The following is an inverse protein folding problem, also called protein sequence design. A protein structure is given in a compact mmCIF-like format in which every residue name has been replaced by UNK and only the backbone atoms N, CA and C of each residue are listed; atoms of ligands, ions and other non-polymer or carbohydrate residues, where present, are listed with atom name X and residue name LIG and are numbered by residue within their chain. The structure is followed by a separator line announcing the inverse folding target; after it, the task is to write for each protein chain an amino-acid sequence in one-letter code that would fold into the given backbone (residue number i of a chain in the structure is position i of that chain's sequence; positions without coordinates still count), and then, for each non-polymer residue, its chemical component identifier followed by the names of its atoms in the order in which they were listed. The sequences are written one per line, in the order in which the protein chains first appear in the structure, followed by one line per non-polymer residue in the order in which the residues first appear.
data_IF_594412380012
#
_entry.id   IF_594412380012
#
_cell.length_a   1.000
_cell.length_b   1.000
_cell.length_c   1.000
_cell.angle_alpha   90.00
_cell.angle_beta   90.00
_cell.angle_gamma   90.00
#
_symmetry.space_group_name_H-M   'P 1'
#
loop_
_entity.id
_entity.type
_entity.pdbx_description
1 polymer ?
#
# COMPACT_ATOMS: atom_id res chain seq x y z
N UNK A 1 -14.02 -7.14 -10.11
CA UNK A 1 -12.69 -7.32 -9.49
C UNK A 1 -12.30 -7.60 -8.56
N UNK A 2 -11.90 -8.59 -9.09
CA UNK A 2 -11.63 -10.07 -8.13
C UNK A 2 -10.17 -10.77 -8.14
N UNK A 3 -9.87 -10.09 -9.19
CA UNK A 3 -7.92 -10.30 -8.33
C UNK A 3 -7.71 -8.58 -8.43
N UNK A 4 -6.45 -8.70 -7.46
CA UNK A 4 -5.66 -7.47 -7.71
C UNK A 4 -4.04 -7.86 -7.28
N UNK A 5 -3.34 -7.67 -8.43
CA UNK A 5 -1.69 -7.55 -7.53
C UNK A 5 -1.62 -9.23 -8.27
N UNK A 6 -2.32 -9.69 -9.35
CA UNK A 6 -2.24 -11.10 -10.25
C UNK A 6 -2.53 -12.34 -8.56
N UNK A 7 -3.32 -11.90 -7.65
CA UNK A 7 -3.68 -12.71 -6.78
C UNK A 7 -5.51 -12.75 -6.91
N UNK A 8 -6.08 -13.79 -6.94
CA UNK A 8 -7.37 -14.07 -6.39
C UNK A 8 -7.97 -13.21 -5.31
N UNK A 9 -8.90 -12.45 -4.80
CA UNK A 9 -9.66 -11.49 -3.85
C UNK A 9 -10.55 -12.56 -2.64
N UNK A 10 -10.52 -12.69 -2.13
CA UNK A 10 -11.58 -13.58 -1.08
C UNK A 10 -12.48 -12.62 -0.92
N UNK A 11 -13.63 -13.18 -0.68
CA UNK A 11 -14.98 -12.19 -0.68
C UNK A 11 -14.86 -11.23 0.78
N UNK A 12 -14.05 -11.65 1.73
CA UNK A 12 -14.32 -11.07 3.19
C UNK A 12 -13.22 -9.76 2.92
N UNK A 13 -12.07 -9.94 1.76
CA UNK A 13 -11.48 -8.19 1.44
C UNK A 13 -12.87 -7.36 0.06
N UNK A 14 -13.44 -8.07 -0.67
CA UNK A 14 -14.21 -7.41 -1.40
C UNK A 14 -15.54 -6.37 -0.82
N UNK A 15 -15.29 -7.37 0.33
CA UNK A 15 -16.74 -6.79 1.45
C UNK A 15 -16.47 -5.85 2.63
N UNK A 16 -14.97 -6.16 2.55
CA UNK A 16 -14.06 -4.80 3.14
C UNK A 16 -14.09 -3.52 2.22
N UNK A 17 -14.15 -3.38 1.18
CA UNK A 17 -14.07 -2.30 -0.02
C UNK A 17 -15.19 -1.58 0.13
N UNK A 18 -15.18 -0.71 0.82
CA UNK A 18 -16.65 0.50 0.31
C UNK A 18 -16.81 1.19 -0.67
N UNK A 19 -17.46 1.21 -1.44
CA UNK A 19 -18.00 2.83 -2.11
C UNK A 19 -17.48 3.82 -1.63
N UNK A 20 -16.60 4.36 -2.55
CA UNK A 20 -15.46 5.45 -2.14
C UNK A 20 -16.76 6.82 -2.08
N UNK A 21 -16.77 7.59 -0.88
CA UNK A 21 -17.47 9.04 -0.80
C UNK A 21 -16.75 9.84 -2.33
N UNK A 22 -17.53 10.70 -2.37
CA UNK A 22 -17.11 11.83 -3.54
C UNK A 22 -15.94 12.43 -2.40
N UNK A 23 -14.95 12.14 -3.43
CA UNK A 23 -13.55 13.17 -3.02
C UNK A 23 -13.55 14.85 -2.22
N UNK A 24 -13.33 14.91 -1.12
CA UNK A 24 -13.54 16.24 -0.59
C UNK A 24 -12.34 17.00 -1.66
N UNK A 25 -12.68 18.49 -1.60
CA UNK A 25 -12.19 19.66 -2.07
C UNK A 25 -10.99 19.48 -1.89
N UNK A 26 -9.32 20.10 -2.90
CA UNK A 26 -8.43 20.20 -2.53
C UNK A 26 -8.13 21.33 -2.11
N UNK A 27 -8.06 22.09 -0.61
CA UNK A 27 -7.92 23.44 0.34
C UNK A 27 -6.61 23.41 -0.35
N UNK A 28 -5.57 22.78 0.43
CA UNK A 28 -4.16 23.40 0.48
C UNK A 28 -3.52 23.65 -0.96
N UNK A 29 -4.02 23.46 -2.00
CA UNK A 29 -3.79 23.10 -3.47
C UNK A 29 -2.57 24.11 -3.86
N UNK A 30 -2.72 25.53 -4.32
CA UNK A 30 -1.94 26.30 -4.68
C UNK A 30 -0.49 26.55 -3.91
N UNK A 31 -0.53 26.41 -2.40
CA UNK A 31 0.51 26.79 -1.95
C UNK A 31 1.34 25.13 -2.08
N UNK A 32 0.61 23.72 -1.68
CA UNK A 32 1.83 22.67 -2.05
C UNK A 32 2.40 22.72 -3.08
N UNK A 33 1.98 23.55 -4.44
CA UNK A 33 1.83 24.12 -5.28
C UNK A 33 3.20 24.58 -5.75
N UNK A 34 3.15 25.78 -5.11
CA UNK A 34 4.03 26.52 -4.64
C UNK A 34 5.21 25.98 -3.87
N UNK A 35 5.36 25.05 -3.02
CA UNK A 35 5.92 24.66 -2.13
C UNK A 35 6.74 23.62 -2.93
N UNK A 36 6.50 22.94 -3.82
CA UNK A 36 7.44 22.22 -4.68
C UNK A 36 7.93 22.83 -5.51
N UNK A 37 7.54 23.37 -5.67
CA UNK A 37 8.11 24.58 -6.92
C UNK A 37 9.52 25.23 -6.45
N UNK A 38 9.38 26.05 -5.17
CA UNK A 38 9.93 26.40 -4.59
C UNK A 38 11.60 25.43 -4.27
N UNK A 39 11.41 24.47 -3.92
CA UNK A 39 12.11 23.37 -3.48
C UNK A 39 12.82 23.11 -4.76
N UNK A 40 12.13 22.86 -5.22
CA UNK A 40 12.70 22.41 -7.09
C UNK A 40 13.86 23.54 -8.03
N UNK A 41 13.41 24.69 -7.51
CA UNK A 41 14.12 25.34 -7.76
C UNK A 41 15.38 25.80 -7.29
N UNK A 42 15.39 25.47 -5.85
CA UNK A 42 16.44 25.62 -4.78
C UNK A 42 17.36 24.24 -5.15
N UNK A 43 17.08 23.48 -5.40
CA UNK A 43 17.95 22.45 -6.23
C UNK A 43 18.20 22.25 -7.29
N UNK A 44 18.16 22.99 -7.88
CA UNK A 44 18.45 23.37 -9.63
C UNK A 44 17.54 22.53 -10.23
N UNK A 45 16.30 21.75 -10.05
CA UNK A 45 15.61 20.96 -10.41
C UNK A 45 14.78 21.23 -11.86
N UNK A 46 14.76 19.80 -12.78
CA UNK A 46 13.88 20.28 -14.20
C UNK A 46 12.43 20.28 -13.89
N UNK A 47 11.78 21.44 -14.53
CA UNK A 47 10.32 21.52 -14.85
C UNK A 47 9.61 20.36 -14.37
N UNK A 48 9.81 19.28 -15.58
CA UNK A 48 9.50 18.07 -15.34
C UNK A 48 9.30 17.36 -14.40
N UNK A 49 10.35 17.08 -13.95
CA UNK A 49 10.70 16.57 -11.93
C UNK A 49 9.98 17.36 -11.46
N UNK A 50 9.80 18.43 -11.27
CA UNK A 50 9.15 19.34 -10.49
C UNK A 50 7.56 19.46 -10.48
N UNK A 51 7.14 18.86 -11.93
CA UNK A 51 5.46 19.03 -12.31
C UNK A 51 4.91 17.78 -12.32
N UNK A 52 6.03 16.25 -12.29
CA UNK A 52 5.55 15.26 -12.19
C UNK A 52 5.25 15.34 -10.40
N UNK A 53 6.00 15.43 -9.17
CA UNK A 53 5.86 15.67 -8.31
C UNK A 53 4.84 16.21 -8.12
N UNK A 54 4.40 17.66 -8.28
CA UNK A 54 2.97 18.06 -8.39
C UNK A 54 1.76 17.52 -8.45
N UNK A 55 2.41 16.54 -10.04
CA UNK A 55 0.69 15.68 -10.10
C UNK A 55 0.44 14.95 -8.97
N UNK A 56 1.73 14.10 -8.92
CA UNK A 56 1.22 13.29 -7.60
C UNK A 56 0.86 13.19 -6.66
N UNK A 57 0.91 14.96 -6.21
CA UNK A 57 0.83 15.74 -4.98
C UNK A 57 -0.57 16.27 -5.16
N UNK A 58 -1.30 16.08 -6.16
CA UNK A 58 -2.36 17.01 -6.56
C UNK A 58 -3.62 16.52 -5.95
N UNK A 59 -3.55 15.56 -5.69
CA UNK A 59 -4.58 14.59 -5.60
C UNK A 59 -5.59 14.64 -3.91
N UNK A 60 -6.93 14.66 -3.72
CA UNK A 60 -7.41 14.92 -2.42
C UNK A 60 -6.82 14.71 -0.93
N UNK A 61 -7.46 16.10 -0.57
CA UNK A 61 -7.31 16.05 1.11
C UNK A 61 -7.37 14.89 2.07
N UNK A 62 -7.89 13.86 1.82
CA UNK A 62 -8.63 12.50 2.84
C UNK A 62 -7.50 11.70 2.78
N UNK A 63 -6.47 11.57 2.06
CA UNK A 63 -5.53 10.44 1.92
C UNK A 63 -4.84 10.47 1.01
N UNK A 64 -3.36 10.32 1.81
CA UNK A 64 -2.10 10.21 1.32
C UNK A 64 -1.36 9.02 1.26
N UNK A 65 -0.46 8.21 0.22
CA UNK A 65 0.44 7.41 -0.14
C UNK A 65 2.03 7.96 0.51
N UNK A 66 2.72 7.64 0.87
CA UNK A 66 3.49 7.94 1.33
C UNK A 66 4.76 6.75 0.44
N UNK A 67 5.61 6.76 -0.71
CA UNK A 67 6.14 6.38 -0.97
C UNK A 67 7.88 6.98 -0.52
N UNK A 68 8.60 5.98 -0.52
CA UNK A 68 10.28 6.10 -0.41
C UNK A 68 10.67 7.62 -1.25
N UNK A 69 10.75 7.04 -2.74
CA UNK A 69 12.10 7.74 -3.79
C UNK A 69 11.07 7.94 -5.11
N UNK A 70 11.45 8.78 -5.87
CA UNK A 70 11.46 8.40 -6.81
C UNK A 70 12.50 7.69 -7.38
N UNK A 71 12.54 6.90 -8.47
CA UNK A 71 13.21 5.69 -9.33
C UNK A 71 14.22 6.63 -10.05
N UNK A 72 15.52 5.73 -10.45
CA UNK A 72 16.45 7.20 -11.61
C UNK A 72 16.27 7.01 -12.93
N UNK A 73 15.40 6.08 -13.21
CA UNK A 73 15.20 5.83 -14.73
C UNK A 73 13.86 6.37 -14.85
N UNK A 74 13.03 7.48 -14.69
CA UNK A 74 11.26 7.55 -14.82
C UNK A 74 11.86 8.46 -15.70
N UNK A 75 11.23 8.53 -17.12
CA UNK A 75 10.76 9.68 -18.21
C UNK A 75 10.22 10.36 -16.95
N UNK A 76 10.48 11.75 -16.90
CA UNK A 76 9.98 12.97 -16.32
C UNK A 76 8.99 13.58 -17.62
N UNK A 77 9.36 13.05 -18.85
CA UNK A 77 8.77 14.03 -19.86
C UNK A 77 7.48 13.59 -21.00
N UNK A 78 7.25 12.10 -20.21
CA UNK A 78 6.28 11.76 -20.50
C UNK A 78 5.34 12.07 -20.26
N UNK A 79 3.89 11.58 -20.38
CA UNK A 79 2.13 11.79 -20.25
C UNK A 79 2.51 11.54 -18.75
N UNK A 80 1.35 11.73 -17.63
CA UNK A 80 1.32 11.37 -16.56
C UNK A 80 0.45 9.74 -16.40
N UNK A 81 -0.08 9.64 -17.29
CA UNK A 81 -0.51 8.54 -17.69
C UNK A 81 1.00 7.13 -18.27
N UNK A 82 1.66 7.41 -19.01
CA UNK A 82 2.57 6.93 -19.33
C UNK A 82 3.64 6.73 -18.50
N UNK A 83 4.25 7.72 -17.49
CA UNK A 83 4.82 7.65 -16.11
C UNK A 83 4.79 6.86 -15.47
N UNK A 84 3.04 6.73 -14.85
CA UNK A 84 2.43 5.85 -14.03
C UNK A 84 3.11 4.49 -14.62
N UNK A 85 2.78 4.33 -15.67
CA UNK A 85 2.47 3.16 -16.66
C UNK A 85 4.04 2.30 -16.52
N UNK A 86 5.03 3.05 -16.67
CA UNK A 86 6.48 2.64 -16.95
C UNK A 86 6.93 2.04 -15.19
N UNK A 87 6.58 3.31 -14.30
CA UNK A 87 7.10 2.50 -13.00
C UNK A 87 6.52 1.55 -12.44
N UNK A 88 6.70 0.62 -12.12
CA UNK A 88 6.15 -0.61 -11.67
C UNK A 88 5.38 -0.02 -10.10
N UNK A 89 6.35 0.74 -9.58
CA UNK A 89 5.66 1.41 -8.00
C UNK A 89 4.31 2.11 -8.56
N UNK A 90 4.55 2.65 -8.93
CA UNK A 90 3.18 3.79 -9.21
C UNK A 90 2.04 2.79 -10.02
N UNK A 91 2.04 2.04 -10.88
CA UNK A 91 1.18 1.30 -12.02
C UNK A 91 0.91 0.17 -10.63
N UNK A 92 1.30 -0.46 -9.38
CA UNK A 92 1.07 -1.48 -8.53
C UNK A 92 0.54 -0.14 -7.13
N UNK A 93 0.87 1.08 -6.91
CA UNK A 93 -0.30 2.15 -6.19
C UNK A 93 -1.42 2.25 -7.28
N UNK A 94 -1.73 2.65 -8.37
CA UNK A 94 -2.56 2.93 -9.16
C UNK A 94 -4.04 1.41 -9.10
N UNK A 95 -3.46 0.28 -9.38
CA UNK A 95 -4.02 -1.45 -9.54
C UNK A 95 -4.64 -0.78 -7.79
N UNK A 96 -3.91 -0.78 -6.57
CA UNK A 96 -4.20 -1.09 -5.35
C UNK A 96 -5.33 0.05 -4.84
N UNK A 97 -5.33 0.98 -5.61
CA UNK A 97 -6.16 2.43 -5.24
C UNK A 97 -7.42 2.04 -6.13
N UNK A 98 -7.78 1.79 -7.44
CA UNK A 98 -8.40 0.80 -8.09
C UNK A 98 -9.24 -0.09 -7.15
N UNK A 99 -8.39 -1.05 -6.67
CA UNK A 99 -9.52 -2.01 -6.49
C UNK A 99 -9.93 -1.78 -4.61
N UNK A 100 -9.25 -0.58 -4.05
CA UNK A 100 -9.29 -0.26 -3.03
C UNK A 100 -10.61 0.31 -2.75
N UNK A 101 -11.02 1.34 -3.76
CA UNK A 101 -12.24 1.85 -4.37
C UNK A 101 -13.09 1.57 -5.02
N UNK A 102 -13.24 0.42 -5.80
CA UNK A 102 -14.21 -0.55 -6.94
C UNK A 102 -13.59 0.69 -7.82
N UNK A 103 -12.20 1.22 -8.66
CA UNK A 103 -12.48 1.54 -9.74
C UNK A 103 -12.87 3.21 -9.46
N UNK A 104 -13.87 3.88 -8.03
CA UNK A 104 -14.17 5.28 -8.23
C UNK A 104 -12.51 6.29 -8.06
N UNK A 105 -12.06 5.74 -7.60
CA UNK A 105 -10.13 6.53 -7.30
C UNK A 105 -8.94 5.70 -8.39
N UNK A 106 -8.31 6.52 -8.13
CA UNK A 106 -7.07 6.21 -9.40
C UNK A 106 -6.00 6.92 -8.25
N UNK A 107 -4.88 6.51 -8.93
CA UNK A 107 -3.65 7.86 -8.64
C UNK A 107 -3.45 9.50 -9.22
N UNK A 108 -4.32 9.50 -9.84
CA UNK A 108 -4.39 10.79 -10.47
C UNK A 108 -5.40 11.76 -9.54
N UNK A 109 -6.45 10.74 -8.74
CA UNK A 109 -6.92 11.53 -7.55
C UNK A 109 -7.24 10.95 -6.22
N UNK A 110 -5.42 10.64 -5.83
CA UNK A 110 -5.10 10.15 -4.52
C UNK A 110 -4.08 10.59 -4.35
N UNK A 111 -3.64 11.39 -3.29
CA UNK A 111 -2.44 11.82 -3.19
C UNK A 111 -1.29 10.96 -3.12
N UNK A 112 0.09 10.98 -3.74
CA UNK A 112 1.06 10.22 -3.45
C UNK A 112 2.55 11.34 -3.31
N UNK A 113 2.79 10.44 -2.06
CA UNK A 113 4.15 12.22 -2.19
C UNK A 113 5.24 10.88 -1.80
N UNK A 114 6.53 11.06 -2.36
CA UNK A 114 8.03 10.70 -2.06
C UNK A 114 8.42 11.18 -0.88
N UNK A 115 8.91 10.60 0.19
CA UNK A 115 9.68 11.09 1.65
C UNK A 115 10.75 11.62 0.87
N UNK A 116 11.37 11.32 0.35
CA UNK A 116 12.63 12.00 -0.44
C UNK A 116 12.08 12.46 -1.60
N UNK A 117 11.44 13.63 -1.80
CA UNK A 117 10.87 14.21 -2.90
C UNK A 117 12.27 15.13 -3.53
N UNK A 118 11.57 14.80 -5.16
CA UNK A 118 12.64 15.45 -6.00
C UNK A 118 13.91 14.77 -5.94
N UNK A 119 14.46 13.52 -5.46
CA UNK A 119 15.78 12.71 -4.93
C UNK A 119 16.00 11.63 -5.57
N UNK A 120 15.86 11.67 -6.87
CA UNK A 120 16.55 9.78 -7.78
C UNK A 120 17.88 10.27 -7.23
N UNK A 121 18.40 8.84 -7.01
CA UNK A 121 20.03 8.64 -6.79
C UNK A 121 20.78 10.06 -7.48
N UNK A 122 21.57 10.93 -7.02
CA UNK A 122 22.40 11.73 -7.82
C UNK A 122 23.51 12.16 -6.70
N UNK A 123 24.51 13.25 -7.83
CA UNK A 123 25.32 14.42 -7.22
C UNK A 123 24.72 15.79 -6.68
N UNK A 124 23.92 16.35 -7.56
CA UNK A 124 22.61 17.07 -7.41
C UNK A 124 21.69 16.97 -6.47
N UNK A 125 21.48 15.61 -5.54
CA UNK A 125 20.06 15.90 -4.64
C UNK A 125 20.29 16.41 -3.63
N UNK A 126 19.00 17.08 -3.15
CA UNK A 126 18.89 17.62 -1.58
C UNK A 126 19.18 16.92 -0.65
N UNK A 127 19.47 17.38 0.73
CA UNK A 127 19.61 16.42 1.90
C UNK A 127 17.88 15.81 2.06
N UNK A 128 18.57 14.83 2.87
CA UNK A 128 17.62 13.99 3.05
C UNK A 128 16.17 14.43 4.27
N UNK A 129 17.29 15.80 4.88
CA UNK A 129 15.86 16.55 5.97
C UNK A 129 15.66 17.72 5.06
N UNK A 130 15.59 18.24 4.35
CA UNK A 130 15.30 19.06 3.64
C UNK A 130 13.86 18.16 2.79
N UNK A 131 14.42 16.73 2.11
CA UNK A 131 13.30 16.29 1.44
C UNK A 131 12.54 15.77 2.86
N UNK A 132 12.72 15.48 4.11
CA UNK A 132 11.66 15.34 5.22
C UNK A 132 10.89 16.70 5.63
N UNK A 133 11.46 17.30 5.78
CA UNK A 133 10.56 18.61 6.13
C UNK A 133 9.75 18.88 4.62
N UNK A 134 9.93 19.03 3.51
CA UNK A 134 8.85 19.09 2.95
C UNK A 134 7.85 18.24 2.87
N UNK A 135 8.09 16.89 3.29
CA UNK A 135 7.47 15.56 3.29
C UNK A 135 6.04 15.98 4.46
N UNK A 136 6.98 16.53 5.32
CA UNK A 136 6.14 16.83 6.61
C UNK A 136 5.13 18.20 6.18
N UNK A 137 5.80 19.22 5.23
CA UNK A 137 5.33 20.17 5.21
C UNK A 137 3.43 20.31 4.61
N UNK A 138 3.97 19.46 3.09
CA UNK A 138 2.66 18.55 2.48
C UNK A 138 1.72 18.17 3.13
N UNK A 139 2.17 17.23 3.90
CA UNK A 139 1.24 16.20 4.74
C UNK A 139 0.10 17.28 6.24
N UNK A 140 0.94 18.81 6.65
CA UNK A 140 0.68 19.32 7.40
C UNK A 140 -0.51 20.61 6.80
N UNK A 141 0.14 20.75 5.79
CA UNK A 141 -1.03 21.69 4.24
C UNK A 141 -2.30 20.80 4.31
N UNK A 142 -2.14 19.23 4.01
CA UNK A 142 -2.97 18.21 3.61
C UNK A 142 -4.02 18.14 4.76
N UNK A 143 -3.47 17.61 6.08
CA UNK A 143 -4.26 17.08 6.79
C UNK A 143 -4.99 16.25 6.29
N UNK A 144 -4.53 15.19 6.17
CA UNK A 144 -5.30 13.70 5.68
C UNK A 144 -5.70 12.82 7.02
N UNK A 145 -6.96 12.52 7.10
CA UNK A 145 -7.28 11.48 7.51
C UNK A 145 -6.72 10.43 7.56
N UNK A 146 -5.85 9.58 7.01
CA UNK A 146 -5.41 8.82 6.74
C UNK A 146 -3.94 8.76 6.00
N UNK A 147 -3.11 7.81 6.05
CA UNK A 147 -1.88 7.66 5.74
C UNK A 147 -1.07 6.16 5.28
N UNK A 148 -1.14 6.18 4.26
CA UNK A 148 -0.35 4.97 4.05
C UNK A 148 1.06 4.45 3.74
N UNK A 149 1.83 4.09 5.01
CA UNK A 149 3.25 4.16 4.81
C UNK A 149 3.88 2.89 4.28
N UNK A 150 4.03 3.24 2.82
CA UNK A 150 4.52 2.35 1.74
C UNK A 150 5.60 2.29 1.72
N UNK A 151 6.71 2.97 3.31
CA UNK A 151 8.22 3.29 3.19
C UNK A 151 9.36 2.25 4.18
N UNK A 152 10.13 2.02 3.77
CA UNK A 152 11.60 1.80 4.30
C UNK A 152 11.49 2.16 6.38
N UNK A 153 12.90 1.69 6.67
CA UNK A 153 13.37 2.10 8.04
C UNK A 153 13.66 3.23 8.20
N UNK A 154 13.35 4.76 8.08
CA UNK A 154 13.88 6.03 8.08
C UNK A 154 14.00 5.88 9.25
N UNK A 155 15.85 6.37 9.57
CA UNK A 155 16.16 6.42 11.16
C UNK A 155 16.68 7.56 11.73
N UNK A 156 17.01 8.34 10.98
CA UNK A 156 17.83 9.67 10.53
C UNK A 156 16.61 10.49 11.11
N UNK A 157 15.51 10.97 11.24
CA UNK A 157 14.43 12.21 11.33
C UNK A 157 13.38 11.71 12.35
N UNK A 158 13.76 12.55 13.00
CA UNK A 158 12.85 12.85 14.44
C UNK A 158 11.62 12.40 13.83
N UNK A 159 10.76 13.39 13.38
CA UNK A 159 9.55 13.14 13.13
C UNK A 159 9.01 11.51 12.16
N UNK A 160 9.61 11.11 11.14
CA UNK A 160 10.00 10.14 10.74
C UNK A 160 9.75 9.05 11.83
N UNK A 161 10.80 9.02 12.52
CA UNK A 161 10.88 7.82 13.69
C UNK A 161 9.45 7.71 14.05
N UNK A 162 8.96 8.71 14.26
CA UNK A 162 7.20 8.67 15.08
C UNK A 162 6.29 7.78 14.04
N UNK A 163 6.99 7.46 12.65
CA UNK A 163 6.17 6.11 12.01
C UNK A 163 7.04 4.53 11.86
N UNK A 164 8.25 5.22 12.32
CA UNK A 164 8.84 3.91 12.60
C UNK A 164 8.68 2.75 14.21
N UNK A 165 7.52 3.39 14.70
CA UNK A 165 7.46 2.53 15.93
C UNK A 165 6.54 1.57 15.94
N UNK A 166 6.71 0.49 15.32
CA UNK A 166 6.84 -0.52 14.98
C UNK A 166 7.93 -1.75 14.48
N UNK A 167 9.14 -2.41 15.12
CA UNK A 167 10.13 -3.05 15.03
C UNK A 167 9.74 -4.04 13.51
N UNK A 168 8.52 -4.59 13.34
CA UNK A 168 8.46 -5.34 12.27
C UNK A 168 8.00 -5.03 11.10
N UNK A 169 8.77 -5.36 9.71
CA UNK A 169 7.67 -4.73 8.51
C UNK A 169 6.78 -6.18 8.17
N UNK A 170 5.46 -5.77 8.51
CA UNK A 170 4.50 -6.87 8.27
C UNK A 170 3.76 -7.00 8.87
N UNK A 171 4.11 -6.39 10.29
CA UNK A 171 2.97 -6.76 11.51
C UNK A 171 2.04 -5.61 10.97
N UNK A 172 0.50 -5.98 11.90
CA UNK A 172 -0.49 -4.95 12.42
C UNK A 172 -0.01 -3.52 12.72
N UNK A 173 0.24 -2.65 11.84
CA UNK A 173 1.58 -1.36 12.48
C UNK A 173 0.12 -0.27 12.23
N UNK A 174 -0.73 0.26 12.58
CA UNK A 174 -1.68 0.92 12.51
C UNK A 174 -1.79 2.33 13.70
N UNK A 175 -1.94 3.23 13.86
CA UNK A 175 -1.70 4.67 15.27
C UNK A 175 -1.89 5.89 14.50
N UNK A 176 -3.10 6.37 15.26
CA UNK A 176 -2.72 7.75 15.10
C UNK A 176 -1.32 8.53 15.44
N UNK A 177 -1.02 9.86 14.34
CA UNK A 177 0.20 10.64 14.44
C UNK A 177 -0.06 11.90 14.43
N UNK A 178 0.21 12.61 15.05
CA UNK A 178 -0.16 13.77 15.79
C UNK A 178 1.07 14.65 14.39
N UNK A 179 0.53 15.26 13.73
CA UNK A 179 0.48 16.11 12.48
C UNK A 179 1.10 17.44 12.64
N UNK A 180 1.20 17.82 14.08
CA UNK A 180 1.73 18.87 14.63
C UNK A 180 1.11 20.47 14.35
N UNK A 181 -0.11 20.40 13.78
CA UNK A 181 -1.03 21.50 13.24
C UNK A 181 -2.64 21.54 13.57
N UNK A 182 -3.26 22.41 14.87
CA UNK A 182 -4.32 22.85 15.19
C UNK A 182 -4.81 20.85 16.12
N UNK A 183 -4.06 20.51 16.38
CA UNK A 183 -4.32 19.16 17.02
C UNK A 183 -4.79 17.96 15.96
N UNK A 184 -5.07 18.38 14.91
CA UNK A 184 -5.10 17.17 13.56
C UNK A 184 -4.16 15.87 14.23
N UNK A 185 -4.77 15.09 14.15
CA UNK A 185 -4.01 13.13 13.88
C UNK A 185 -4.47 12.70 12.87
N UNK A 186 -3.72 12.10 12.34
CA UNK A 186 -4.10 11.17 11.11
C UNK A 186 -3.88 9.68 11.35
N UNK A 187 -4.82 8.97 11.01
CA UNK A 187 -4.66 7.80 10.81
C UNK A 187 -3.50 6.84 10.23
N UNK A 188 -2.03 6.52 10.50
CA UNK A 188 -1.30 5.89 9.69
C UNK A 188 -1.55 4.72 9.81
N UNK A 189 -1.17 4.13 8.63
CA UNK A 189 -1.73 2.54 8.23
C UNK A 189 0.04 2.38 7.70
N UNK A 190 1.07 1.23 8.48
CA UNK A 190 2.26 1.06 7.71
C UNK A 190 1.87 -0.25 6.78
N UNK A 191 2.09 -0.10 5.27
CA UNK A 191 2.61 -1.52 4.52
C UNK A 191 3.90 -1.76 4.14
N UNK A 192 3.85 -2.31 3.05
CA UNK A 192 5.09 -2.70 2.07
C UNK A 192 5.54 -1.66 0.90
N UNK A 193 6.44 -1.23 0.81
CA UNK A 193 6.72 -0.77 -0.19
C UNK A 193 6.15 -1.40 -1.28
N UNK A 194 5.85 -1.10 -2.37
CA UNK A 194 5.03 -1.77 -3.28
C UNK A 194 5.89 -2.63 -4.85
N UNK A 195 6.76 -2.00 -4.80
CA UNK A 195 8.08 -2.47 -5.66
C UNK A 195 8.78 -3.98 -4.87
N UNK A 196 8.84 -4.17 -3.51
CA UNK A 196 9.32 -4.94 -3.09
C UNK A 196 8.43 -6.72 -3.02
N UNK A 197 6.74 -5.73 -2.61
CA UNK A 197 5.36 -7.16 -2.81
C UNK A 197 5.69 -7.93 -4.48
N UNK A 198 6.23 -6.67 -5.18
CA UNK A 198 6.14 -7.37 -6.99
C UNK A 198 6.97 -7.86 -7.58
N UNK A 199 8.52 -7.02 -7.56
CA UNK A 199 9.42 -8.13 -7.77
C UNK A 199 10.46 -9.11 -6.98
N UNK A 200 9.50 -9.73 -5.91
CA UNK A 200 9.93 -10.69 -5.45
C UNK A 200 8.65 -11.76 -5.08
N UNK A 201 7.79 -11.61 -6.56
CA UNK A 201 6.57 -12.84 -6.72
C UNK A 201 6.52 -13.79 -6.06
N UNK A 202 7.73 -14.71 -6.28
CA UNK A 202 7.62 -16.45 -5.85
C UNK A 202 8.01 -16.42 -4.19
N UNK A 203 8.13 -15.28 -3.90
CA UNK A 203 8.01 -15.84 -2.29
C UNK A 203 7.20 -14.43 -1.08
N UNK A 204 6.69 -13.87 -1.48
CA UNK A 204 6.00 -13.24 -1.46
C UNK A 204 4.22 -12.98 -1.37
N UNK A 205 3.62 -13.89 -1.58
CA UNK A 205 1.71 -13.86 -1.83
C UNK A 205 1.37 -13.49 -0.27
N UNK A 206 2.08 -13.37 0.84
CA UNK A 206 1.43 -12.96 2.16
C UNK A 206 1.61 -11.93 2.17
N UNK A 207 2.32 -10.97 1.77
CA UNK A 207 3.01 -9.56 1.42
C UNK A 207 2.29 -8.72 0.70
N UNK A 208 1.52 -9.55 -0.60
CA UNK A 208 0.50 -9.13 -1.39
C UNK A 208 -0.43 -9.18 -0.75
N UNK A 209 -1.04 -10.18 -0.03
CA UNK A 209 -2.16 -9.70 0.73
C UNK A 209 -2.46 -8.97 1.54
N UNK A 210 -1.18 -8.82 2.46
CA UNK A 210 -1.24 -7.63 3.36
C UNK A 210 -1.05 -6.00 2.51
N UNK A 211 -0.54 -6.10 2.07
CA UNK A 211 -0.78 -5.09 0.82
C UNK A 211 -2.05 -4.35 0.59
N UNK A 212 -2.63 -5.51 -0.64
CA UNK A 212 -3.55 -4.83 -0.54
C UNK A 212 -4.97 -4.71 0.77
N UNK A 213 -4.68 -5.33 1.63
CA UNK A 213 -5.54 -5.32 2.85
C UNK A 213 -5.19 -4.04 3.47
N UNK A 214 -4.06 -3.68 3.68
CA UNK A 214 -3.40 -2.32 3.82
C UNK A 214 -4.33 -0.99 3.48
N UNK A 215 -4.20 -0.79 1.79
CA UNK A 215 -5.33 -0.15 1.27
C UNK A 215 -6.37 0.15 1.38
N UNK A 216 -7.00 -1.48 1.19
CA UNK A 216 -8.61 -1.46 1.60
C UNK A 216 -9.08 -0.55 2.97
N UNK A 217 -7.55 -1.47 3.87
CA UNK A 217 -8.48 -0.63 5.48
C UNK A 217 -8.13 0.38 5.48
N UNK A 218 -7.25 1.36 4.60
CA UNK A 218 -7.46 2.86 5.12
C UNK A 218 -8.12 3.69 3.71
N UNK A 219 -8.73 2.85 2.68
CA UNK A 219 -9.52 3.36 2.49
C UNK A 219 -11.04 3.92 3.03
N UNK A 220 -11.09 2.41 3.64
CA UNK A 220 -12.64 2.30 4.28
C UNK A 220 -12.19 3.63 5.55
N UNK A 221 -10.80 3.51 6.03
CA UNK A 221 -10.81 4.52 7.89
C UNK A 221 -11.11 5.98 6.94
N UNK A 222 -11.36 6.36 5.90
CA UNK A 222 -11.20 7.34 5.00
C UNK A 222 -12.72 8.26 5.91
N UNK A 223 -13.96 6.46 5.84
CA UNK A 223 -15.49 7.23 5.80
C UNK A 223 -15.86 6.77 7.75
N UNK A 224 -15.10 6.30 8.27
CA UNK A 224 -15.26 6.40 9.99
C UNK A 224 -14.29 5.03 10.53
N UNK A 225 -14.77 4.93 12.13
CA UNK A 225 -13.55 4.32 12.47
C UNK A 225 -13.71 2.50 11.76
N UNK A 226 -12.69 1.90 11.75
CA UNK A 226 -12.66 0.65 11.40
C UNK A 226 -11.75 -0.21 12.30
N UNK A 227 -12.50 -1.17 12.74
CA UNK A 227 -11.49 -2.23 13.64
C UNK A 227 -11.46 -3.91 12.32
N UNK A 228 -10.06 -3.87 12.37
CA UNK A 228 -8.98 -5.04 11.61
C UNK A 228 -10.21 -6.20 11.94
N UNK A 229 -10.43 -7.04 10.84
CA UNK A 229 -11.66 -8.36 10.93
C UNK A 229 -10.80 -9.82 11.43
N UNK A 230 -10.77 -10.37 12.49
CA UNK A 230 -10.56 -11.11 13.24
C UNK A 230 -9.42 -12.03 11.98
N UNK A 231 -9.70 -12.41 10.90
CA UNK A 231 -9.33 -13.89 9.93
C UNK A 231 -7.89 -12.90 9.16
N UNK A 232 -7.75 -11.85 9.95
CA UNK A 232 -6.17 -11.20 9.45
C UNK A 232 -4.96 -11.44 10.54
N UNK A 233 -5.57 -11.53 11.59
CA UNK A 233 -4.55 -11.99 12.56
C UNK A 233 -3.88 -13.33 12.31
N UNK A 234 -4.96 -14.34 11.79
CA UNK A 234 -4.36 -15.40 11.13
C UNK A 234 -3.20 -15.32 10.34
N UNK A 235 -3.88 -14.84 9.29
CA UNK A 235 -2.49 -14.67 7.95
C UNK A 235 -0.86 -14.25 8.48
N UNK A 236 -1.42 -13.17 9.48
CA UNK A 236 -0.02 -12.47 9.86
C UNK A 236 0.96 -13.35 10.96
N UNK A 237 0.05 -14.42 11.25
CA UNK A 237 0.69 -15.52 12.10
C UNK A 237 1.39 -16.36 11.20
N UNK A 238 1.25 -16.51 10.07
CA UNK A 238 1.81 -17.70 8.84
C UNK A 238 3.48 -17.01 8.98
N UNK A 239 3.24 -15.59 8.52
CA UNK A 239 4.51 -15.13 7.73
C UNK A 239 5.52 -15.16 8.88
N UNK A 240 5.21 -14.60 10.15
CA UNK A 240 6.14 -14.88 11.50
C UNK A 240 6.16 -16.65 11.81
N UNK A 241 5.94 -17.86 11.02
CA UNK A 241 6.82 -18.59 11.36
C UNK A 241 7.52 -19.35 9.84
N UNK A 242 7.29 -19.01 8.36
CA UNK A 242 8.09 -18.35 7.73
C UNK A 242 9.51 -17.96 7.67
N UNK A 243 9.75 -16.91 8.47
CA UNK A 243 11.22 -16.17 8.81
C UNK A 243 12.22 -17.09 8.75
N UNK A 244 12.44 -18.25 9.27
CA UNK A 244 12.65 -18.76 10.04
C UNK A 244 13.88 -20.20 8.40
N UNK A 245 13.16 -20.31 8.00
CA UNK A 245 13.58 -21.23 6.64
C UNK A 245 13.16 -21.11 5.37
N UNK A 246 14.29 -20.81 4.61
CA UNK A 246 14.35 -21.19 2.99
C UNK A 246 13.59 -22.13 2.04
N UNK A 247 11.98 -21.95 1.92
CA UNK A 247 11.84 -22.99 0.93
C UNK A 247 12.30 -23.29 -0.24
N UNK A 248 12.74 -24.06 -0.96
CA UNK A 248 13.12 -24.54 -2.24
C UNK A 248 12.40 -24.10 -3.32
N UNK A 249 12.76 -24.24 -4.16
CA UNK A 249 12.26 -23.50 -5.41
C UNK A 249 10.80 -24.47 -6.34
N UNK A 250 10.82 -25.61 -5.73
CA UNK A 250 9.98 -26.54 -6.12
C UNK A 250 8.60 -26.64 -5.20
N UNK A 251 9.06 -26.06 -3.63
CA UNK A 251 8.22 -25.75 -2.60
C UNK A 251 7.27 -24.92 -2.34
N UNK A 252 8.02 -23.42 -3.19
CA UNK A 252 7.22 -22.58 -3.05
C UNK A 252 5.48 -22.86 -4.01
N UNK A 253 5.06 -23.33 -4.66
CA UNK A 253 3.50 -23.65 -5.13
C UNK A 253 2.74 -24.71 -3.99
N UNK A 254 3.64 -25.47 -3.20
CA UNK A 254 3.19 -26.45 -2.34
C UNK A 254 3.06 -25.83 -0.97
N UNK A 255 3.79 -24.45 -0.37
CA UNK A 255 3.48 -23.83 -0.06
C UNK A 255 2.57 -22.83 0.07
N UNK A 256 2.40 -22.12 -0.71
CA UNK A 256 1.19 -21.31 -0.95
C UNK A 256 0.05 -21.92 -1.05
N UNK A 257 -0.33 -23.29 -1.67
CA UNK A 257 -1.64 -24.03 -1.16
C UNK A 257 -1.78 -24.73 0.03
N UNK A 258 -0.29 -24.68 0.63
CA UNK A 258 -0.54 -24.65 2.26
C UNK A 258 -0.88 -23.79 3.42
N UNK A 259 -0.34 -22.64 2.57
CA UNK A 259 -0.62 -21.64 3.63
C UNK A 259 -2.08 -20.83 2.93
N UNK A 260 -2.87 -21.48 2.17
CA UNK A 260 -4.64 -21.09 1.59
C UNK A 260 -4.89 -22.12 2.22
N UNK A 261 -4.22 -23.26 2.15
CA UNK A 261 -5.22 -24.06 3.42
C UNK A 261 -5.29 -24.29 5.02
N UNK A 262 -4.47 -23.32 4.90
CA UNK A 262 -4.16 -23.19 6.62
C UNK A 262 -4.86 -21.86 6.80
N UNK A 263 -4.90 -20.89 6.09
CA UNK A 263 -6.35 -20.12 6.17
C UNK A 263 -7.77 -20.13 6.36
N UNK A 264 -7.88 -21.45 5.17
CA UNK A 264 -9.01 -21.81 5.26
C UNK A 264 -9.57 -22.48 6.36
N UNK A 265 -8.38 -23.23 7.15
CA UNK A 265 -8.64 -24.40 8.23
C UNK A 265 -8.56 -23.74 9.73
N UNK A 266 -8.16 -22.13 9.38
CA UNK A 266 -8.24 -21.52 10.90
C UNK A 266 -9.93 -20.65 10.23
N UNK A 267 -10.03 -20.54 9.62
CA UNK A 267 -11.50 -19.57 9.09
C UNK A 267 -12.92 -20.54 8.81
N UNK A 268 -13.22 -22.14 8.62
CA UNK A 268 -14.23 -23.05 8.67
C UNK A 268 -14.24 -23.91 9.64
N UNK A 269 -15.35 -24.14 9.80
CA UNK A 269 -15.95 -25.22 10.83
C UNK A 269 -16.11 -26.70 10.12
N UNK A 270 -16.26 -26.32 8.45
CA UNK A 270 -16.80 -27.14 8.06
C UNK A 270 -16.75 -28.95 7.49
N UNK A 271 -17.69 -29.59 7.68
CA UNK A 271 -17.09 -31.11 7.21
C UNK A 271 -17.46 -31.55 6.22
N UNK A 272 -17.56 -31.05 4.91
CA UNK A 272 -18.01 -31.22 3.56
C UNK A 272 -16.09 -31.90 2.78
N UNK A 273 -15.08 -31.05 3.36
CA UNK A 273 -13.76 -31.03 3.18
C UNK A 273 -12.82 -32.07 3.54
N UNK A 274 -13.98 -32.85 4.75
CA UNK A 274 -13.05 -34.33 5.08
C UNK A 274 -13.81 -35.04 4.19
N UNK A 275 -14.54 -35.29 3.40
CA UNK A 275 -15.03 -36.30 2.51
C UNK A 275 -14.93 -35.91 1.34
N UNK A 276 -14.47 -35.16 0.63
CA UNK A 276 -13.70 -35.20 -0.66
C UNK A 276 -11.87 -35.69 -0.34
N UNK A 277 -11.73 -35.47 0.50
CA UNK A 277 -10.43 -36.48 0.96
C UNK A 277 -10.13 -37.95 1.01
N UNK A 278 -11.16 -38.40 1.10
CA UNK A 278 -11.54 -39.92 1.23
C UNK A 278 -11.69 -40.21 -0.24
N UNK A 279 -11.94 -39.49 -1.32
CA UNK A 279 -12.19 -39.96 -2.59
C UNK A 279 -10.98 -39.74 -3.70
N UNK A 280 -9.86 -39.12 -3.20
CA UNK A 280 -8.58 -38.47 -4.04
C UNK A 280 -9.11 -37.64 -5.05
N UNK A 281 -10.13 -37.05 -5.22
CA UNK A 281 -10.59 -36.28 -6.71
C UNK A 281 -9.43 -34.60 -6.12
N UNK A 282 -8.75 -34.89 -5.44
CA UNK A 282 -7.99 -33.61 -4.35
C UNK A 282 -7.38 -32.63 -5.53
N UNK A 283 -7.15 -32.74 -6.40
CA UNK A 283 -6.22 -31.37 -7.56
C UNK A 283 -6.67 -30.61 -8.09
N UNK A 284 -8.28 -30.80 -8.46
CA UNK A 284 -9.33 -30.46 -9.37
C UNK A 284 -9.89 -29.42 -8.25
N UNK A 285 -10.33 -29.92 -7.33
CA UNK A 285 -11.27 -29.58 -6.00
C UNK A 285 -10.41 -28.02 -5.83
N UNK A 286 -9.24 -28.14 -5.85
CA UNK A 286 -8.14 -27.31 -4.75
C UNK A 286 -8.45 -25.78 -5.67
N UNK A 287 -8.73 -25.66 -6.84
CA UNK A 287 -8.51 -24.49 -7.31
C UNK A 287 -9.78 -23.23 -7.14
N UNK A 288 -10.85 -24.36 -8.07
CA UNK A 288 -12.51 -22.98 -8.00
C UNK A 288 -13.46 -23.27 -6.64
N UNK A 289 -12.94 -24.88 -6.17
CA UNK A 289 -13.91 -24.93 -5.21
C UNK A 289 -13.17 -24.16 -3.81
N UNK A 290 -12.09 -24.29 -3.52
CA UNK A 290 -11.36 -23.48 -2.40
C UNK A 290 -11.90 -22.06 -2.35
N UNK A 291 -12.10 -21.43 -3.82
CA UNK A 291 -12.73 -19.81 -3.28
C UNK A 291 -13.86 -20.24 -3.58
N UNK A 292 -15.04 -21.13 -3.94
CA UNK A 292 -16.04 -21.01 -3.59
C UNK A 292 -16.72 -21.69 -2.17
N UNK A 293 -15.95 -22.63 -1.66
CA UNK A 293 -16.40 -22.91 -0.49
C UNK A 293 -15.82 -22.34 0.68
N UNK A 294 -15.36 -21.54 0.47
CA UNK A 294 -14.79 -20.02 1.23
C UNK A 294 -15.71 -18.89 1.06
N UNK A 295 -16.79 -19.24 0.22
CA UNK A 295 -17.64 -18.12 0.02
C UNK A 295 -19.25 -18.28 0.12
N UNK A 296 -19.41 -19.77 1.01
CA UNK A 296 -21.08 -19.44 0.66
C UNK A 296 -21.30 -20.12 2.09
N UNK A 297 -20.70 -19.42 3.47
CA UNK A 297 -20.92 -19.44 4.66
C UNK A 297 -20.53 -18.23 5.32
#
# INVERSE_FOLDING_TARGET
MDVCLEIPMPSCMRDFIVQSSTPPPRLGGTYIDGLIASFGDAHGKAMEEVEKCRLLVHGPDDIVVLLERPATDHDYSASLAEFVSCSETLRTVDELIRFATRAQRNIQNVSVVDVFSLKPHGTNAPSDDECHDLAKEILQAKKPKVIIGCIGEIRQCHWLSCLNAGKIIGVLCTKYIDLGVNGHSALFVRSFHPGYCINRVNWCVESRIKLVYDFVFAFRAITGPVRHPSWLLSILSLRAKQSNERPSRGDALVDLLFNLRRIHRISSKDTTVLEARKEGVYYAVIVEEIFDLLWTL
#
